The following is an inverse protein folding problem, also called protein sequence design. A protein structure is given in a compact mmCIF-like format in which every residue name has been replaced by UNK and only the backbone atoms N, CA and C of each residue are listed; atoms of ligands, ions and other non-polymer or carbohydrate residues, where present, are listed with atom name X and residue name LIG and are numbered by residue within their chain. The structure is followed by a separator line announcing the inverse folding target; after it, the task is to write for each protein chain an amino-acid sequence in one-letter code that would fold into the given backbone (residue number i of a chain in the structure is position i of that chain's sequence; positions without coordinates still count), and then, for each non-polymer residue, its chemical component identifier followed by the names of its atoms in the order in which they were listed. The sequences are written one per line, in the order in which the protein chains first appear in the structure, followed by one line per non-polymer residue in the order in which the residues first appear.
data_IF_729460013741
#
_entry.id   IF_729460013741
#
_cell.length_a   1.000
_cell.length_b   1.000
_cell.length_c   1.000
_cell.angle_alpha   90.00
_cell.angle_beta   90.00
_cell.angle_gamma   90.00
#
_symmetry.space_group_name_H-M   'P 1'
#
loop_
_entity.id
_entity.type
_entity.pdbx_description
1 polymer ?
#
# COMPACT_ATOMS: atom_id res chain seq x y z
N UNK A 1 10.03 19.10 19.37
CA UNK A 1 8.77 18.17 18.80
C UNK A 1 9.41 17.46 17.78
N UNK A 2 10.06 16.32 18.07
CA UNK A 2 10.91 15.72 16.85
C UNK A 2 9.41 14.70 16.60
N UNK A 3 9.20 15.04 15.63
CA UNK A 3 8.25 13.66 14.62
C UNK A 3 8.97 12.30 14.40
N UNK A 4 9.84 11.87 15.60
CA UNK A 4 10.26 10.39 14.75
C UNK A 4 9.56 9.64 14.51
N UNK A 5 8.20 8.97 14.86
CA UNK A 5 7.18 8.21 14.75
C UNK A 5 6.14 8.45 13.84
N UNK A 6 6.43 9.29 13.17
CA UNK A 6 4.93 8.98 12.05
C UNK A 6 5.10 7.90 11.49
N UNK A 7 5.67 7.27 11.33
CA UNK A 7 5.74 5.38 10.70
C UNK A 7 4.99 4.83 11.17
N UNK A 8 4.06 4.94 12.77
CA UNK A 8 3.47 3.52 13.61
C UNK A 8 2.04 4.28 13.12
N UNK A 9 1.58 5.17 12.71
CA UNK A 9 0.41 6.14 12.61
C UNK A 9 -0.19 5.07 11.01
N UNK A 10 1.12 4.89 10.54
CA UNK A 10 0.91 3.69 9.48
C UNK A 10 0.13 2.62 9.97
N UNK A 11 -1.41 2.26 9.60
CA UNK A 11 -1.65 0.74 9.91
C UNK A 11 -2.60 -0.28 9.00
N UNK A 12 -2.43 -1.56 9.02
CA UNK A 12 -3.18 -2.07 7.94
C UNK A 12 -4.61 -1.94 7.50
N UNK A 13 -5.18 -1.08 8.50
CA UNK A 13 -6.64 -0.96 8.20
C UNK A 13 -6.82 0.44 7.45
N UNK A 14 -5.76 1.56 7.88
CA UNK A 14 -5.42 2.84 6.99
C UNK A 14 -5.22 2.93 5.86
N UNK A 15 -4.21 1.88 5.77
CA UNK A 15 -4.23 1.05 3.94
C UNK A 15 -4.89 0.85 3.49
N UNK A 16 -5.46 -0.08 3.65
CA UNK A 16 -7.05 -0.74 3.39
C UNK A 16 -7.84 0.36 2.76
N UNK A 17 -7.93 1.19 3.82
CA UNK A 17 -8.85 2.16 4.00
C UNK A 17 -8.83 3.62 2.77
N UNK A 18 -7.14 3.56 2.55
CA UNK A 18 -6.69 4.26 1.68
C UNK A 18 -6.59 3.64 0.27
N UNK A 19 -6.41 2.33 -0.17
CA UNK A 19 -6.73 1.30 -1.17
C UNK A 19 -8.33 1.77 -1.60
N UNK A 20 -9.08 1.68 -0.75
CA UNK A 20 -10.63 1.73 -1.52
C UNK A 20 -10.84 3.41 -2.08
N UNK A 21 -10.53 4.17 -0.98
CA UNK A 21 -10.31 5.53 -1.28
C UNK A 21 -9.38 5.64 -2.60
N UNK A 22 -8.77 5.04 -3.55
CA UNK A 22 -8.49 5.18 -4.87
C UNK A 22 -9.38 5.06 -5.85
N UNK A 23 -9.33 5.83 -7.06
CA UNK A 23 -10.20 5.45 -8.45
C UNK A 23 -9.67 4.13 -8.53
N UNK A 24 -11.28 3.18 -8.82
CA UNK A 24 -11.23 1.75 -9.37
C UNK A 24 -10.75 1.60 -10.61
N UNK A 25 -10.53 2.81 -11.48
CA UNK A 25 -10.62 3.23 -13.30
C UNK A 25 -8.88 3.02 -13.45
N UNK A 26 -8.20 3.24 -11.93
CA UNK A 26 -6.25 3.28 -12.16
C UNK A 26 -5.73 2.42 -13.21
N UNK A 27 -5.16 2.83 -13.63
CA UNK A 27 -4.51 1.85 -14.70
C UNK A 27 -3.52 0.51 -14.21
N UNK A 28 -3.74 -0.48 -14.73
CA UNK A 28 -3.05 -1.84 -14.32
C UNK A 28 -1.84 -1.28 -13.57
N UNK A 29 -1.08 -1.59 -12.19
CA UNK A 29 0.02 -1.26 -11.58
C UNK A 29 1.68 -1.80 -12.50
N UNK A 30 2.18 -1.18 -11.98
CA UNK A 30 3.84 -2.08 -12.65
C UNK A 30 3.51 -3.54 -12.28
N UNK A 31 2.77 -3.69 -11.32
CA UNK A 31 3.01 -5.82 -11.20
C UNK A 31 1.76 -6.45 -11.71
N UNK A 32 1.04 -5.46 -13.23
CA UNK A 32 0.32 -5.93 -13.75
C UNK A 32 -0.85 -6.76 -13.34
N UNK A 33 -1.23 -6.03 -12.60
CA UNK A 33 -2.39 -6.20 -11.35
C UNK A 33 -3.43 -5.15 -11.69
N UNK A 34 -4.31 -5.77 -11.98
CA UNK A 34 -5.47 -4.75 -12.13
C UNK A 34 -6.21 -4.37 -10.48
N UNK A 35 -7.33 -3.07 -10.40
CA UNK A 35 -7.61 -3.23 -9.03
C UNK A 35 -8.85 -4.30 -8.34
N UNK A 36 -9.18 -4.91 -9.17
CA UNK A 36 -10.02 -6.09 -8.76
C UNK A 36 -9.02 -7.72 -8.24
N UNK A 37 -7.65 -7.88 -9.16
CA UNK A 37 -6.94 -8.93 -8.71
C UNK A 37 -6.69 -8.58 -7.51
N UNK A 38 -5.94 -6.97 -7.10
CA UNK A 38 -5.57 -6.93 -6.05
C UNK A 38 -6.39 -6.63 -5.03
N UNK A 39 -7.91 -6.38 -4.94
CA UNK A 39 -8.55 -6.65 -4.16
C UNK A 39 -8.64 -8.59 -3.44
N UNK A 40 -8.90 -8.95 -4.26
CA UNK A 40 -8.99 -10.78 -3.57
C UNK A 40 -7.48 -10.54 -3.12
N UNK A 41 -6.15 -10.39 -3.01
CA UNK A 41 -5.17 -10.39 -2.27
C UNK A 41 -5.38 -9.26 -0.57
N UNK A 42 -6.18 -8.39 -0.78
CA UNK A 42 -5.83 -6.78 -0.39
C UNK A 42 -5.46 -7.32 1.15
N UNK A 43 -5.76 -7.81 1.99
CA UNK A 43 -5.97 -7.91 3.48
C UNK A 43 -4.47 -8.77 3.53
N UNK A 44 -4.09 -9.24 2.46
CA UNK A 44 -2.71 -10.77 2.99
C UNK A 44 -1.56 -9.41 2.22
N UNK A 45 -1.67 -8.61 1.57
CA UNK A 45 -0.61 -7.69 1.28
C UNK A 45 -0.41 -6.10 1.59
N UNK A 46 -1.56 -6.05 1.95
CA UNK A 46 -1.36 -4.83 2.89
C UNK A 46 -1.10 -5.11 4.03
N UNK A 47 -1.04 -6.37 4.98
CA UNK A 47 -0.55 -6.81 6.12
C UNK A 47 1.15 -6.91 5.86
N UNK A 48 1.98 -7.18 4.87
CA UNK A 48 2.96 -7.84 4.35
C UNK A 48 3.58 -6.37 4.14
N UNK A 49 2.87 -5.46 3.28
CA UNK A 49 3.39 -3.88 3.15
C UNK A 49 3.79 -3.49 4.40
N UNK A 50 2.81 -3.78 5.41
CA UNK A 50 3.15 -2.73 6.36
C UNK A 50 4.08 -3.24 7.02
N UNK A 51 4.22 -4.50 7.34
CA UNK A 51 5.45 -5.09 7.93
C UNK A 51 6.76 -4.82 6.97
N UNK A 52 6.80 -4.73 6.10
CA UNK A 52 7.69 -4.45 5.05
C UNK A 52 8.48 -2.79 5.38
N UNK A 53 7.15 -2.27 5.59
CA UNK A 53 7.58 -0.27 5.72
C UNK A 53 8.00 -0.68 7.36
N UNK A 54 6.83 -0.87 8.16
CA UNK A 54 8.10 -1.07 9.27
C UNK A 54 9.65 -1.64 9.58
N UNK A 55 9.61 -2.25 8.69
CA UNK A 55 11.38 -3.28 9.10
C UNK A 55 12.14 -1.95 8.13
N UNK A 56 11.35 -0.77 7.60
CA UNK A 56 12.64 -0.03 6.05
C UNK A 56 13.06 -0.84 4.95
N UNK A 57 12.02 -1.90 4.86
CA UNK A 57 12.45 -2.78 3.31
C UNK A 57 11.69 -2.77 1.92
N UNK A 58 10.53 -1.57 2.15
CA UNK A 58 10.00 -1.02 1.34
C UNK A 58 10.99 -0.29 0.33
N UNK A 59 10.72 -1.14 -0.90
CA UNK A 59 11.44 0.22 -1.86
C UNK A 59 9.68 0.83 -3.12
N UNK A 60 9.33 1.66 -3.25
CA UNK A 60 8.78 1.96 -3.74
C UNK A 60 8.90 1.91 -5.42
N UNK A 61 8.13 0.81 -6.40
CA UNK A 61 8.30 0.71 -7.46
C UNK A 61 7.87 2.20 -8.86
N UNK A 62 8.87 2.67 -9.65
CA UNK A 62 8.55 4.02 -9.88
C UNK A 62 7.31 4.01 -11.03
N UNK A 63 6.41 4.86 -10.97
CA UNK A 63 5.09 4.74 -11.40
C UNK A 63 5.77 5.14 -12.91
N UNK A 64 4.59 4.60 -13.56
CA UNK A 64 4.59 4.83 -15.25
C UNK A 64 4.08 5.83 -15.60
N UNK A 65 4.87 6.97 -15.99
CA UNK A 65 3.68 8.00 -16.43
C UNK A 65 3.64 7.50 -18.05
#
# INVERSE_FOLDING_TARGET
MQFTALLHHITPQLLAQSFYALRRDAAVGVDGLSWRDYEEGLLQRVTELHGRLHKGAFRATPSRR
#
